data_IF_301267932785
#
_entry.id   IF_301267932785
#
_cell.length_a   1.000
_cell.length_b   1.000
_cell.length_c   1.000
_cell.angle_alpha   90.00
_cell.angle_beta   90.00
_cell.angle_gamma   90.00
#
_symmetry.space_group_name_H-M   'P 1'
#
loop_
_entity.id
_entity.type
_entity.pdbx_description
1 polymer ?
#
# COMPACT_ATOMS: atom_id res chain seq x y z
N UNK A 1 -40.63 19.03 -8.12
CA UNK A 1 -39.48 19.11 -7.82
C UNK A 1 -38.89 17.27 -8.68
N UNK A 2 -38.00 16.83 -9.18
CA UNK A 2 -37.64 15.73 -9.92
C UNK A 2 -37.31 14.72 -8.41
N UNK A 3 -37.42 13.50 -8.56
CA UNK A 3 -37.40 12.66 -7.30
C UNK A 3 -35.92 12.45 -7.76
N UNK A 4 -34.91 12.59 -7.25
CA UNK A 4 -33.55 12.18 -7.03
C UNK A 4 -33.47 10.61 -6.95
N UNK A 5 -33.71 9.94 -8.11
CA UNK A 5 -33.59 7.97 -7.93
C UNK A 5 -31.89 8.19 -8.00
N UNK A 6 -31.87 7.48 -6.90
CA UNK A 6 -30.93 6.75 -5.38
C UNK A 6 -30.89 5.80 -6.42
N UNK A 7 -30.48 5.82 -7.29
CA UNK A 7 -29.89 4.23 -8.55
C UNK A 7 -29.07 3.47 -6.93
N UNK A 8 -29.52 2.55 -6.12
CA UNK A 8 -29.17 1.64 -5.37
C UNK A 8 -28.19 1.03 -5.91
N UNK A 9 -27.05 0.83 -6.71
CA UNK A 9 -26.04 -0.07 -6.71
C UNK A 9 -25.65 -0.94 -5.26
N UNK A 10 -25.41 -2.42 -5.32
CA UNK A 10 -24.82 -3.17 -4.21
C UNK A 10 -23.81 -3.72 -5.13
N UNK A 11 -22.59 -3.39 -4.31
CA UNK A 11 -21.52 -3.56 -5.11
C UNK A 11 -21.00 -5.44 -4.39
N UNK A 12 -21.03 -6.26 -5.06
CA UNK A 12 -20.42 -7.57 -4.64
C UNK A 12 -19.17 -8.07 -5.54
N UNK A 13 -17.87 -8.29 -4.72
CA UNK A 13 -17.01 -8.37 -5.35
C UNK A 13 -15.91 -7.26 -5.33
N UNK A 14 -14.67 -7.16 -5.50
CA UNK A 14 -13.48 -6.92 -5.03
C UNK A 14 -13.73 -5.33 -3.73
N UNK A 15 -13.06 -6.12 -2.65
CA UNK A 15 -12.82 -5.21 -1.54
C UNK A 15 -12.05 -4.60 -1.62
N UNK A 16 -12.05 -2.87 -1.89
CA UNK A 16 -10.66 -1.98 -1.76
C UNK A 16 -10.13 -2.16 -0.19
N UNK A 17 -8.98 -2.44 0.30
CA UNK A 17 -8.31 -2.31 1.38
C UNK A 17 -8.08 -1.65 1.93
N UNK A 18 -9.01 -0.50 1.64
CA UNK A 18 -8.55 1.31 2.12
C UNK A 18 -8.70 1.71 1.26
N UNK A 19 -8.20 3.15 1.51
CA UNK A 19 -7.87 4.25 0.79
C UNK A 19 -6.01 3.73 0.10
N UNK A 20 -6.23 4.46 -1.00
CA UNK A 20 -4.85 4.63 -1.00
C UNK A 20 -3.38 5.65 -0.44
N UNK A 21 -3.04 5.28 0.12
CA UNK A 21 -1.94 6.39 1.19
C UNK A 21 -0.93 6.87 0.17
N UNK A 22 -0.01 5.75 -0.46
CA UNK A 22 1.13 6.36 -1.13
C UNK A 22 1.46 5.13 -2.32
N UNK A 23 1.95 5.99 -3.36
CA UNK A 23 2.43 4.36 -4.36
C UNK A 23 4.12 4.86 -4.82
N UNK A 24 4.60 3.86 -5.08
CA UNK A 24 6.29 4.14 -5.46
C UNK A 24 6.60 3.43 -6.02
N UNK A 25 8.01 3.53 -6.96
CA UNK A 25 8.50 2.93 -8.12
C UNK A 25 9.87 2.13 -7.52
N UNK A 26 10.33 0.82 -6.65
CA UNK A 26 11.40 0.22 -6.49
C UNK A 26 12.28 -0.26 -7.52
N UNK A 27 13.02 0.84 -7.72
CA UNK A 27 14.57 0.08 -9.17
C UNK A 27 14.93 -1.11 -8.64
N UNK A 28 15.62 -1.31 -7.75
CA UNK A 28 15.90 -3.05 -6.85
C UNK A 28 14.97 -3.79 -6.84
N UNK A 29 13.93 -3.72 -6.71
CA UNK A 29 12.54 -4.21 -6.87
C UNK A 29 12.20 -4.87 -8.27
N UNK A 30 12.02 -3.79 -9.11
CA UNK A 30 11.98 -3.61 -10.34
C UNK A 30 10.36 -3.49 -10.48
N UNK A 31 9.83 -3.34 -9.91
CA UNK A 31 8.10 -3.15 -9.62
C UNK A 31 7.28 -1.25 -9.06
N UNK A 32 6.07 -1.71 -9.65
CA UNK A 32 5.72 -0.34 -8.71
C UNK A 32 4.62 -1.08 -6.97
N UNK A 33 4.78 -0.11 -6.61
CA UNK A 33 4.15 -0.90 -5.39
C UNK A 33 3.10 0.33 -4.84
N UNK A 34 1.69 -0.01 -4.33
CA UNK A 34 0.80 0.66 -4.29
C UNK A 34 0.25 0.54 -2.55
N UNK A 35 0.76 1.08 -1.69
CA UNK A 35 0.17 1.09 -0.21
C UNK A 35 -1.07 1.70 0.12
N UNK A 36 -2.01 0.79 0.64
CA UNK A 36 -2.94 1.16 1.36
C UNK A 36 -3.27 1.07 3.44
N UNK A 37 -4.49 1.67 3.25
CA UNK A 37 -4.88 1.32 5.03
C UNK A 37 -5.18 0.16 5.22
N UNK A 38 -5.29 -1.10 4.29
CA UNK A 38 -4.66 -2.90 4.78
C UNK A 38 -4.66 -3.63 3.99
N UNK A 39 -3.14 -2.80 3.05
CA UNK A 39 -2.58 -4.00 2.79
C UNK A 39 -1.49 -3.61 1.52
N UNK A 40 -1.00 -3.67 0.90
CA UNK A 40 0.15 -3.69 -0.19
C UNK A 40 0.14 -4.52 -1.50
N UNK A 41 0.17 -3.85 -3.29
CA UNK A 41 0.12 -4.24 -3.97
C UNK A 41 0.68 -3.95 -4.49
N UNK A 42 1.83 -5.07 -5.30
CA UNK A 42 2.86 -4.84 -6.50
C UNK A 42 2.60 -5.49 -7.64
N UNK A 43 3.02 -4.43 -8.34
CA UNK A 43 2.66 -4.38 -10.05
C UNK A 43 4.09 -4.65 -10.60
N UNK A 44 4.15 -5.30 -11.42
CA UNK A 44 5.57 -5.63 -12.16
C UNK A 44 5.43 -4.59 -13.58
N UNK A 45 3.68 -3.92 -14.15
CA UNK A 45 4.24 -3.32 -14.95
C UNK A 45 2.88 -2.13 -15.03
N UNK A 46 2.89 -1.30 -15.78
CA UNK A 46 2.26 -0.20 -15.97
C UNK A 46 1.32 -1.02 -16.38
N UNK A 47 0.67 -1.77 -17.55
CA UNK A 47 0.03 -1.83 -17.99
C UNK A 47 -1.22 -2.64 -16.71
N UNK A 48 -0.53 -2.82 -15.61
CA UNK A 48 -1.31 -3.94 -14.77
C UNK A 48 -1.70 -2.70 -14.55
N UNK A 49 -1.83 -1.62 -14.23
CA UNK A 49 -3.33 -0.87 -12.98
C UNK A 49 -3.83 -0.97 -14.06
N UNK A 50 -4.33 -0.87 -15.38
CA UNK A 50 -5.37 -1.29 -16.26
C UNK A 50 -6.36 -2.13 -15.62
N UNK A 51 -5.94 -2.76 -14.59
CA UNK A 51 -6.59 -3.94 -13.99
C UNK A 51 -7.71 -3.45 -12.55
N UNK A 52 -7.04 -2.25 -12.02
CA UNK A 52 -7.38 -1.54 -11.19
C UNK A 52 -8.49 -0.98 -11.17
N UNK A 53 -9.78 -0.51 -10.18
CA UNK A 53 -11.06 -0.10 -11.06
C UNK A 53 -10.75 1.55 -10.84
N UNK A 54 -11.36 2.02 -12.20
CA UNK A 54 -11.20 3.21 -12.47
C UNK A 54 -11.08 4.58 -10.87
N UNK A 55 -11.82 4.44 -10.37
CA UNK A 55 -11.92 5.26 -8.70
C UNK A 55 -10.66 4.94 -8.47
N UNK A 56 -9.83 3.64 -8.16
CA UNK A 56 -8.36 3.90 -7.83
C UNK A 56 -7.55 4.44 -8.58
N UNK A 57 -7.33 4.13 -9.95
CA UNK A 57 -6.69 5.09 -10.35
C UNK A 57 -6.68 6.20 -10.41
N UNK A 58 -7.84 6.96 -10.33
CA UNK A 58 -8.04 8.08 -10.24
C UNK A 58 -7.54 8.91 -8.42
N UNK A 59 -7.34 8.15 -7.77
CA UNK A 59 -6.95 8.13 -6.72
C UNK A 59 -5.26 8.15 -6.98
N UNK A 60 -4.54 7.02 -7.46
CA UNK A 60 -3.66 7.29 -7.76
C UNK A 60 -2.76 8.61 -8.93
N UNK A 61 -3.66 9.16 -9.52
CA UNK A 61 -2.94 10.25 -10.26
C UNK A 61 -3.27 11.62 -9.78
N UNK A 62 -3.35 11.62 -8.77
CA UNK A 62 -4.08 12.16 -7.79
C UNK A 62 -3.08 12.44 -6.68
N UNK A 63 -2.00 11.46 -6.28
CA UNK A 63 -0.75 11.55 -5.78
C UNK A 63 0.54 11.25 -6.53
N UNK A 64 1.80 12.05 -5.78
CA UNK A 64 2.62 11.89 -6.53
C UNK A 64 3.44 10.59 -6.50
N UNK A 65 4.21 10.03 -7.47
CA UNK A 65 4.82 9.09 -7.38
C UNK A 65 5.88 9.42 -6.69
N UNK A 66 6.16 8.46 -5.56
CA UNK A 66 7.91 8.11 -4.99
C UNK A 66 8.46 7.18 -5.52
N UNK A 67 9.57 8.02 -5.58
CA UNK A 67 10.84 7.38 -6.29
C UNK A 67 11.15 7.47 -7.75
N UNK A 68 9.97 7.65 -8.33
CA UNK A 68 9.82 7.89 -9.81
C UNK A 68 11.20 8.45 -10.34
N UNK A 69 11.82 9.39 -9.82
CA UNK A 69 13.15 9.77 -10.86
C UNK A 69 14.41 8.42 -10.88
N UNK A 70 13.81 7.70 -9.80
CA UNK A 70 14.88 6.43 -10.30
C UNK A 70 14.81 5.69 -11.57
N UNK A 71 13.70 5.78 -12.35
CA UNK A 71 14.00 5.89 -13.65
C UNK A 71 13.10 6.28 -14.27
N UNK A 72 13.72 6.52 -15.68
CA UNK A 72 13.13 7.10 -17.19
C UNK A 72 11.38 6.56 -17.19
N UNK A 73 11.41 5.70 -17.11
CA UNK A 73 10.21 4.69 -17.34
C UNK A 73 9.32 4.84 -16.47
N UNK A 74 9.73 4.64 -14.88
CA UNK A 74 8.88 5.25 -13.71
C UNK A 74 8.56 6.99 -13.86
N UNK A 75 9.13 7.66 -13.67
CA UNK A 75 8.94 8.92 -14.51
C UNK A 75 8.09 9.68 -15.81
N UNK A 76 8.57 8.70 -16.51
CA UNK A 76 7.44 8.99 -17.76
C UNK A 76 6.26 8.26 -17.08
N UNK A 77 6.01 6.87 -16.82
CA UNK A 77 4.86 6.57 -16.20
C UNK A 77 3.89 7.26 -15.22
N UNK A 78 4.06 7.64 -14.22
CA UNK A 78 4.31 9.18 -13.19
C UNK A 78 3.33 9.99 -14.40
N UNK A 79 3.85 10.74 -15.07
CA UNK A 79 3.53 11.64 -15.94
C UNK A 79 2.17 11.36 -16.32
N UNK A 80 2.69 9.86 -17.22
CA UNK A 80 1.32 9.38 -17.60
C UNK A 80 -0.46 9.35 -17.26
N UNK A 81 0.13 8.92 -16.25
CA UNK A 81 -0.99 8.30 -15.36
C UNK A 81 -1.98 10.15 -14.75
N UNK A 82 -0.94 10.96 -14.62
CA UNK A 82 -1.73 12.54 -14.04
C UNK A 82 -2.41 12.64 -15.32
N UNK A 83 -1.50 12.55 -16.85
CA UNK A 83 -1.81 13.42 -18.23
C UNK A 83 -3.28 12.31 -18.32
N UNK A 84 -3.41 11.07 -18.45
CA UNK A 84 -4.60 10.48 -19.06
C UNK A 84 -5.56 10.66 -17.86
N UNK A 85 -5.80 10.97 -16.53
CA UNK A 85 -6.50 11.63 -15.46
C UNK A 85 -7.11 12.65 -15.95
N UNK A 86 -6.31 14.05 -16.46
CA UNK A 86 -7.09 15.39 -16.97
C UNK A 86 -7.52 14.72 -17.98
N UNK A 87 -6.93 13.88 -19.36
CA UNK A 87 -7.96 13.55 -20.15
C UNK A 87 -9.39 12.38 -20.22
N UNK A 88 -9.56 12.45 -18.71
CA UNK A 88 -10.63 11.27 -18.89
C UNK A 88 -10.22 9.60 -19.21
N UNK A 89 -9.35 9.46 -19.26
CA UNK A 89 -8.81 8.05 -19.35
C UNK A 89 -8.87 7.66 -21.29
N UNK A 90 -8.53 8.31 -22.00
CA UNK A 90 -9.09 8.17 -23.15
C UNK A 90 -8.19 6.72 -23.74
N UNK A 91 -6.83 6.79 -23.67
CA UNK A 91 -5.88 5.71 -23.75
C UNK A 91 -5.58 4.95 -22.99
N UNK A 92 -5.51 4.97 -21.69
CA UNK A 92 -5.50 4.37 -20.36
C UNK A 92 -6.52 3.96 -19.60
N UNK A 93 -7.57 3.13 -20.19
CA UNK A 93 -8.65 2.54 -19.87
C UNK A 93 -8.52 1.69 -18.95
N UNK A 94 -8.85 2.18 -17.09
CA UNK A 94 -9.38 1.28 -16.24
C UNK A 94 -10.05 0.40 -15.87
N UNK A 95 -10.17 -0.49 -15.27
CA UNK A 95 -11.17 -1.43 -15.05
C UNK A 95 -12.55 -1.26 -14.69
N UNK A 96 -13.55 -1.24 -15.54
CA UNK A 96 -14.55 -0.86 -16.08
C UNK A 96 -15.65 -2.00 -14.80
N UNK A 97 -16.65 -1.80 -14.01
CA UNK A 97 -17.27 -3.21 -13.83
C UNK A 97 -18.14 -4.16 -14.82
N UNK A 98 -18.10 -5.12 -14.27
CA UNK A 98 -19.35 -6.09 -14.91
C UNK A 98 -20.52 -5.77 -14.08
N UNK A 99 -21.69 -5.45 -15.34
CA UNK A 99 -22.83 -5.36 -14.46
C UNK A 99 -23.73 -6.97 -14.23
N UNK A 100 -24.12 -7.03 -13.54
CA UNK A 100 -25.33 -8.17 -13.41
C UNK A 100 -26.50 -8.16 -13.04
N UNK A 101 -27.14 -7.90 -13.57
CA UNK A 101 -29.11 -7.59 -13.48
C UNK A 101 -29.93 -8.66 -12.25
N UNK A 102 -30.30 -8.67 -11.52
CA UNK A 102 -30.66 -9.33 -10.64
C UNK A 102 -32.70 -9.27 -10.81
N UNK A 103 -32.76 -10.80 -11.17
CA UNK A 103 -34.44 -10.86 -12.07
C UNK A 103 -35.49 -10.37 -11.06
N UNK A 104 -35.19 -9.80 -9.70
CA UNK A 104 -35.77 -9.16 -9.31
C UNK A 104 -36.07 -7.76 -9.37
N UNK A 105 -37.24 -7.83 -9.67
CA UNK A 105 -37.48 -5.75 -9.81
C UNK A 105 -37.97 -4.90 -8.83
N UNK A 106 -37.57 -4.27 -8.30
CA UNK A 106 -37.81 -3.68 -7.22
C UNK A 106 -39.23 -3.05 -7.63
N UNK A 107 -40.39 -2.95 -7.24
CA UNK A 107 -41.87 -3.25 -7.24
C UNK A 107 -42.05 -1.53 -7.84
N UNK A 108 -41.48 -0.86 -6.68
CA UNK A 108 -41.49 1.00 -6.69
C UNK A 108 -41.03 1.37 -7.52
N UNK A 109 -40.03 1.41 -8.06
CA UNK A 109 -38.93 2.00 -9.56
C UNK A 109 -38.82 1.17 -10.64
N UNK A 110 -39.83 0.10 -10.53
CA UNK A 110 -39.20 -0.99 -12.02
C UNK A 110 -38.56 -1.27 -12.57
N UNK A 111 -36.99 -0.71 -11.84
CA UNK A 111 -35.92 -0.83 -12.61
C UNK A 111 -35.30 -2.19 -11.83
N UNK A 112 -34.97 -3.34 -12.57
CA UNK A 112 -33.85 -4.18 -12.25
C UNK A 112 -32.68 -3.61 -11.28
N UNK A 113 -32.04 -4.63 -10.11
CA UNK A 113 -31.03 -4.21 -9.10
C UNK A 113 -30.15 -4.55 -10.04
N UNK A 114 -29.28 -3.95 -10.11
CA UNK A 114 -27.75 -4.02 -10.66
C UNK A 114 -26.62 -4.27 -9.94
N UNK A 115 -26.13 -5.67 -9.77
CA UNK A 115 -24.45 -5.86 -9.26
C UNK A 115 -23.54 -5.39 -9.86
N UNK A 116 -22.63 -4.44 -9.52
CA UNK A 116 -21.94 -4.15 -10.23
C UNK A 116 -20.54 -4.93 -9.60
N UNK A 117 -19.65 -5.48 -10.66
CA UNK A 117 -18.65 -6.98 -10.08
C UNK A 117 -17.24 -6.44 -10.71
N UNK A 118 -16.43 -6.12 -9.63
CA UNK A 118 -14.68 -5.95 -10.53
C UNK A 118 -14.00 -7.05 -10.02
N UNK A 119 -12.84 -7.44 -11.17
CA UNK A 119 -12.38 -8.75 -10.77
C UNK A 119 -11.17 -8.13 -10.18
N UNK A 120 -10.01 -9.13 -9.06
CA UNK A 120 -9.00 -8.73 -8.84
C UNK A 120 -8.18 -8.19 -9.92
N UNK A 121 -7.10 -7.12 -9.15
CA UNK A 121 -6.10 -7.03 -9.77
C UNK A 121 -5.24 -7.35 -10.03
N UNK A 122 -4.40 -7.50 -11.22
CA UNK A 122 -3.24 -8.47 -11.69
C UNK A 122 -2.04 -7.91 -10.73
N UNK A 123 -1.68 -8.29 -9.62
CA UNK A 123 -0.74 -8.03 -8.95
C UNK A 123 0.82 -9.21 -8.86
N UNK A 124 1.44 -8.86 -8.55
CA UNK A 124 2.30 -9.90 -8.11
C UNK A 124 2.81 -10.64 -6.81
N UNK A 125 2.37 -11.79 -6.69
CA UNK A 125 2.22 -12.86 -5.20
C UNK A 125 3.49 -12.90 -4.63
N UNK A 126 4.40 -12.89 -5.38
CA UNK A 126 5.75 -13.37 -5.40
C UNK A 126 7.21 -12.41 -5.31
N UNK A 127 6.97 -11.63 -4.12
CA UNK A 127 8.01 -10.46 -4.08
C UNK A 127 9.38 -10.48 -3.28
N UNK A 128 10.02 -10.68 -4.03
CA UNK A 128 12.08 -10.31 -3.33
C UNK A 128 11.97 -9.59 -2.15
N UNK A 129 12.27 -10.22 -0.86
CA UNK A 129 12.54 -8.80 0.20
C UNK A 129 13.60 -7.83 -0.28
N UNK A 130 13.59 -6.83 -0.60
CA UNK A 130 14.42 -5.70 0.10
C UNK A 130 15.60 -5.52 0.98
N UNK A 131 16.93 -5.87 0.40
CA UNK A 131 17.59 -5.62 1.32
C UNK A 131 18.22 -4.46 2.19
N UNK A 132 17.95 -4.79 2.90
CA UNK A 132 17.76 -3.65 4.54
C UNK A 132 19.79 -3.10 5.05
N UNK A 133 19.50 -1.53 5.04
CA UNK A 133 20.66 -2.01 6.20
C UNK A 133 20.54 -2.40 7.41
N UNK A 134 22.33 -2.89 8.05
CA UNK A 134 21.95 -4.29 8.64
C UNK A 134 22.99 -3.57 9.83
N UNK A 135 22.83 -4.12 11.38
CA UNK A 135 23.63 -3.66 12.67
C UNK A 135 23.74 -2.59 12.80
N UNK A 136 22.56 -0.92 13.04
CA UNK A 136 22.75 0.02 13.00
C UNK A 136 22.92 0.71 14.83
N UNK A 137 22.56 -0.50 15.38
CA UNK A 137 22.02 -0.53 16.99
C UNK A 137 22.94 0.83 17.32
N UNK A 138 24.19 1.06 17.28
CA UNK A 138 24.96 2.01 17.68
C UNK A 138 25.18 3.44 17.11
N UNK A 139 24.20 3.58 15.96
CA UNK A 139 24.12 4.50 15.01
C UNK A 139 22.31 4.86 15.82
N UNK A 140 21.79 3.90 15.93
CA UNK A 140 20.26 4.11 16.32
C UNK A 140 20.08 5.54 17.17
N UNK A 141 18.99 6.28 16.44
CA UNK A 141 18.38 7.79 17.64
C UNK A 141 17.04 7.36 17.65
N UNK A 142 16.46 7.70 16.67
CA UNK A 142 14.95 6.92 16.94
C UNK A 142 14.17 6.51 16.01
N UNK A 143 13.23 6.49 15.62
CA UNK A 143 12.13 5.89 14.10
C UNK A 143 10.92 6.58 14.30
N UNK A 144 10.65 7.42 12.97
CA UNK A 144 9.24 7.82 13.13
C UNK A 144 8.22 7.20 11.86
N UNK A 145 7.18 7.99 11.77
CA UNK A 145 5.75 7.58 10.34
C UNK A 145 5.61 8.73 10.15
N UNK A 146 6.05 8.97 8.79
CA UNK A 146 5.84 10.20 7.74
C UNK A 146 4.35 9.75 7.27
N UNK A 147 3.50 10.56 7.94
CA UNK A 147 2.28 10.56 7.22
C UNK A 147 2.00 11.04 5.62
N UNK A 148 2.65 11.88 4.97
CA UNK A 148 2.90 12.48 4.05
C UNK A 148 3.62 11.23 2.87
N UNK A 149 4.30 10.31 3.25
CA UNK A 149 4.40 9.34 2.39
C UNK A 149 4.22 7.74 2.73
N UNK A 150 3.76 7.88 3.86
CA UNK A 150 3.24 6.49 4.58
C UNK A 150 4.56 5.74 4.95
N UNK A 151 5.75 6.37 5.34
CA UNK A 151 6.48 5.14 5.14
C UNK A 151 7.05 5.83 6.78
N UNK A 152 7.59 4.30 7.41
CA UNK A 152 8.47 4.28 8.42
C UNK A 152 10.06 4.89 8.25
N UNK A 153 10.39 6.11 9.47
CA UNK A 153 12.12 6.03 8.84
C UNK A 153 12.39 6.12 10.09
N UNK A 154 13.89 5.08 9.76
CA UNK A 154 14.95 5.02 11.17
C UNK A 154 15.89 5.90 10.56
N UNK A 155 15.65 6.80 11.81
CA UNK A 155 16.72 7.58 11.59
C UNK A 155 18.19 7.25 12.79
N UNK A 156 19.60 7.49 12.24
CA UNK A 156 20.68 7.00 12.04
C UNK A 156 21.91 8.08 12.53
N UNK A 157 22.51 8.25 13.49
CA UNK A 157 23.52 9.33 13.11
C UNK A 157 24.91 8.37 13.79
N UNK A 158 26.14 8.52 13.11
CA UNK A 158 27.58 8.00 13.05
C UNK A 158 28.43 8.93 12.96
N UNK A 159 29.08 9.34 13.80
CA UNK A 159 30.48 10.40 13.43
C UNK A 159 29.66 11.79 13.43
N UNK A 160 28.97 12.14 13.88
CA UNK A 160 27.96 13.51 13.62
C UNK A 160 27.14 13.47 12.03
N UNK A 161 27.38 12.55 11.12
CA UNK A 161 26.76 12.01 10.26
C UNK A 161 25.53 11.26 10.14
N UNK A 162 24.48 12.53 9.45
CA UNK A 162 22.88 11.92 10.11
C UNK A 162 22.68 10.87 8.50
N UNK A 163 21.97 9.41 8.39
CA UNK A 163 21.41 8.89 7.89
C UNK A 163 19.86 8.78 8.12
N UNK A 164 19.25 8.23 6.90
CA UNK A 164 17.85 7.86 7.67
C UNK A 164 17.36 6.47 6.41
N UNK A 165 17.25 5.37 7.08
CA UNK A 165 16.32 4.51 6.26
C UNK A 165 14.82 4.31 6.09
N UNK A 166 14.57 4.71 4.99
CA UNK A 166 13.01 4.62 4.68
C UNK A 166 12.48 3.10 4.32
N UNK A 167 11.03 2.82 5.52
CA UNK A 167 10.36 1.63 5.09
C UNK A 167 9.09 1.72 4.63
N UNK A 168 8.93 1.40 3.48
CA UNK A 168 8.06 1.53 2.91
C UNK A 168 6.92 0.35 3.12
N UNK A 169 7.17 -0.93 2.91
CA UNK A 169 6.60 -2.36 2.82
C UNK A 169 6.79 -2.30 4.90
N UNK A 170 5.98 -2.76 5.50
CA UNK A 170 6.13 -3.74 7.39
C UNK A 170 7.08 -4.87 7.27
N UNK A 171 6.86 -5.79 5.77
CA UNK A 171 7.43 -6.83 5.23
C UNK A 171 9.46 -6.63 5.48
N UNK A 172 9.78 -5.69 5.31
CA UNK A 172 11.08 -5.38 5.08
C UNK A 172 11.72 -5.41 6.59
N UNK A 173 11.11 -5.34 7.43
CA UNK A 173 11.66 -5.04 8.85
C UNK A 173 11.98 -6.55 9.07
N UNK A 174 11.22 -7.42 8.54
CA UNK A 174 12.33 -9.19 8.47
C UNK A 174 13.32 -9.41 8.03
N UNK A 175 13.92 -8.52 7.07
CA UNK A 175 14.71 -8.70 6.79
C UNK A 175 16.33 -7.81 7.17
N UNK A 176 15.86 -7.37 8.85
CA UNK A 176 16.80 -6.88 9.71
C UNK A 176 17.59 -8.11 10.62
N UNK A 177 18.46 -7.38 11.37
CA UNK A 177 19.51 -8.46 12.32
C UNK A 177 18.34 -8.43 13.41
N UNK A 178 18.63 -9.58 14.36
CA UNK A 178 18.02 -10.12 15.43
C UNK A 178 17.93 -8.44 16.62
N UNK A 179 19.28 -7.71 16.22
CA UNK A 179 19.61 -7.00 17.81
C UNK A 179 19.02 -5.39 16.59
N UNK A 180 19.29 -5.17 15.11
CA UNK A 180 18.04 -4.23 14.94
C UNK A 180 16.26 -4.08 15.40
N UNK A 181 15.81 -5.15 15.13
CA UNK A 181 14.54 -5.46 15.38
C UNK A 181 14.26 -5.41 16.65
N UNK A 182 14.99 -5.99 17.74
CA UNK A 182 15.02 -5.97 19.15
C UNK A 182 15.02 -4.53 19.72
N UNK A 183 15.83 -3.71 18.67
CA UNK A 183 15.87 -1.95 19.27
C UNK A 183 14.63 -1.58 18.91
N UNK A 184 14.04 -1.85 17.52
CA UNK A 184 13.03 -1.13 17.17
C UNK A 184 11.70 -1.44 17.79
N UNK A 185 11.47 -2.64 18.36
CA UNK A 185 10.67 -3.08 19.46
C UNK A 185 10.50 -2.54 20.70
N UNK A 186 11.50 -2.11 20.99
CA UNK A 186 12.20 -1.57 22.47
C UNK A 186 11.68 0.17 22.51
N UNK A 187 11.69 0.94 21.58
CA UNK A 187 11.67 1.89 20.94
C UNK A 187 10.57 1.97 20.68
N UNK A 188 9.69 2.90 21.24
CA UNK A 188 8.26 3.28 20.44
C UNK A 188 8.68 4.30 19.51
N UNK A 189 7.78 4.26 17.84
CA UNK A 189 7.60 4.49 16.74
C UNK A 189 6.98 6.05 17.15
N UNK A 190 7.61 7.19 16.76
CA UNK A 190 6.71 8.31 16.60
C UNK A 190 5.55 8.98 15.73
N UNK A 191 4.62 9.10 15.96
CA UNK A 191 3.96 9.81 14.97
C UNK A 191 3.00 10.61 14.90
N UNK A 192 2.34 11.68 14.14
CA UNK A 192 1.00 12.31 14.52
C UNK A 192 0.05 11.57 14.80
N UNK A 193 -0.36 12.05 15.95
CA UNK A 193 -2.31 11.69 16.14
C UNK A 193 -3.09 10.96 15.03
N UNK A 194 -3.18 12.00 13.52
CA UNK A 194 -3.57 11.60 13.16
C UNK A 194 -3.17 10.20 12.08
N UNK A 195 -2.10 9.72 12.05
CA UNK A 195 -1.70 8.86 11.52
C UNK A 195 -1.10 7.37 12.38
N UNK A 196 -1.67 7.34 13.67
CA UNK A 196 -2.06 6.87 14.66
C UNK A 196 -2.21 5.28 13.93
N UNK A 197 -3.21 4.77 13.27
CA UNK A 197 -3.56 3.93 12.83
C UNK A 197 -2.36 3.29 12.36
N UNK A 198 -1.67 3.83 11.21
CA UNK A 198 -0.82 3.45 9.76
C UNK A 198 0.84 3.02 10.35
N UNK A 199 0.63 4.01 11.78
CA UNK A 199 2.07 3.54 12.43
C UNK A 199 1.98 2.49 13.58
N UNK A 200 0.51 2.51 14.12
CA UNK A 200 0.25 1.03 14.82
C UNK A 200 0.33 -0.01 13.96
N UNK A 201 0.27 -0.50 12.45
CA UNK A 201 0.59 -1.43 11.78
C UNK A 201 1.45 -1.69 11.73
N UNK A 202 2.78 -0.91 11.67
CA UNK A 202 4.20 -1.24 11.48
C UNK A 202 4.62 -2.23 12.55
N UNK A 203 3.90 -2.29 14.00
CA UNK A 203 4.28 -2.21 15.20
C UNK A 203 3.73 -3.39 15.30
N UNK A 204 2.68 -3.84 15.35
CA UNK A 204 1.69 -4.63 15.62
C UNK A 204 1.49 -5.95 14.50
N UNK A 205 1.81 -5.31 13.24
CA UNK A 205 1.68 -6.53 12.23
C UNK A 205 0.54 -6.79 11.83
N UNK A 206 -0.22 -6.20 11.22
CA UNK A 206 -1.45 -6.46 10.28
C UNK A 206 -1.23 -6.29 8.70
N UNK A 207 -0.32 -6.77 8.44
CA UNK A 207 -0.63 -7.04 6.95
C UNK A 207 -0.78 -8.40 6.22
N UNK A 208 -2.31 -8.46 5.40
CA UNK A 208 -2.79 -9.79 5.19
C UNK A 208 -1.70 -10.91 4.64
N UNK A 209 -1.25 -11.63 5.19
CA UNK A 209 -0.11 -12.96 4.46
C UNK A 209 0.63 -13.08 5.35
N UNK A 210 1.45 -12.23 7.03
CA UNK A 210 2.69 -12.71 7.08
C UNK A 210 1.74 -12.65 9.00
N UNK A 211 1.43 -14.11 8.75
CA UNK A 211 1.93 -14.25 10.77
C UNK A 211 2.34 -14.02 11.28
N UNK A 212 2.28 -12.90 12.18
CA UNK A 212 3.15 -12.22 13.39
C UNK A 212 3.24 -13.02 14.28
N UNK A 213 2.39 -14.28 14.50
CA UNK A 213 3.05 -15.11 15.44
C UNK A 213 4.21 -16.27 14.71
N UNK A 214 4.77 -16.39 13.72
CA UNK A 214 5.63 -16.91 13.14
C UNK A 214 6.73 -15.86 12.81
N UNK A 215 6.78 -14.80 13.04
CA UNK A 215 7.39 -13.96 13.46
C UNK A 215 8.25 -14.16 14.80
N UNK A 216 6.82 -13.70 15.70
CA UNK A 216 7.03 -13.52 17.30
C UNK A 216 7.73 -14.67 18.07
N UNK A 217 7.26 -15.82 17.29
CA UNK A 217 7.49 -17.48 17.41
C UNK A 217 9.08 -17.35 17.06
N UNK A 218 9.37 -16.88 16.17
CA UNK A 218 10.83 -16.58 15.41
C UNK A 218 11.63 -16.25 16.58
N UNK A 219 11.20 -15.15 16.82
CA UNK A 219 12.52 -14.60 17.53
C UNK A 219 12.54 -13.86 19.26
N UNK A 220 11.24 -14.48 19.60
CA UNK A 220 11.03 -14.22 21.01
C UNK A 220 10.94 -15.41 22.14
N UNK A 221 10.99 -16.87 21.58
CA UNK A 221 10.33 -18.40 21.65
C UNK A 221 11.87 -18.66 22.06
N UNK A 222 13.16 -18.04 22.19
CA UNK A 222 13.78 -18.70 22.56
C UNK A 222 14.64 -17.81 24.23
N UNK A 223 14.16 -18.43 24.95
CA UNK A 223 14.02 -18.09 26.56
C UNK A 223 13.73 -18.38 27.38
N UNK A 224 12.34 -19.25 27.41
CA UNK A 224 11.74 -19.91 28.74
C UNK A 224 11.81 -20.91 29.59
N UNK A 225 13.06 -21.66 28.61
CA UNK A 225 13.17 -22.91 29.26
C UNK A 225 15.22 -22.59 29.24
N UNK A 226 15.43 -22.73 30.45
CA UNK A 226 16.65 -23.01 31.42
C UNK A 226 16.67 -22.14 32.48
#
# INVERSE_FOLDING_TARGET
MPASHTKVYRTKGYRSEGQILSWAYFQDLNCYVVKRERGILYFRYPHDFKTLPGFEVNQLARLKMLYSEDSVMSAWFSRQIQYEYQKRWINFKPQEPERYYQPEINADTRIHKVILKWLPPKVTRKIRLRKMHQDFLDSFRWWYYDGRTAEALIVLCKDNKWDTVRIFDPMWLTNLSHNDVKALCRCQIFFEVSDMEQALQLVFGIHAGSDWKAISDKYFKKGADK
#
